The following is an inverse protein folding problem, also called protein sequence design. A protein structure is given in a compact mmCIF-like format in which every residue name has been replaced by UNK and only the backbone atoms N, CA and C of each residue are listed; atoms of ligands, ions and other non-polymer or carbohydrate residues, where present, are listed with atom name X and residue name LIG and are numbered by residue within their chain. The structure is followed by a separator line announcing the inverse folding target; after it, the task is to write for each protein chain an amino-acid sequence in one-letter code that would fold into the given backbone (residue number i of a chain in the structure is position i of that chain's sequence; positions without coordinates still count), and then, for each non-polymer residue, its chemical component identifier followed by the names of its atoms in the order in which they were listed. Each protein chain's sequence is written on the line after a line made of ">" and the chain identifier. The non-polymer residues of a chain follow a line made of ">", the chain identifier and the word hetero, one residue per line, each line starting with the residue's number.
data_IF_119585851990
#
_entry.id   IF_119585851990
#
_cell.length_a   1.000
_cell.length_b   1.000
_cell.length_c   1.000
_cell.angle_alpha   90.00
_cell.angle_beta   90.00
_cell.angle_gamma   90.00
#
_symmetry.space_group_name_H-M   'P 1'
#
loop_
_entity.id
_entity.type
_entity.pdbx_description
1 polymer ?
#
# COMPACT_ATOMS: atom_id res chain seq x y z
N UNK A 1 -14.74 13.74 -47.49
CA UNK A 1 -12.82 13.16 -46.74
C UNK A 1 -12.28 13.96 -45.78
N UNK A 2 -12.23 15.39 -45.63
CA UNK A 2 -12.03 16.60 -44.76
C UNK A 2 -12.39 15.45 -42.49
N UNK A 3 -13.86 15.46 -42.59
CA UNK A 3 -13.42 14.54 -41.59
C UNK A 3 -12.45 13.31 -41.06
N UNK A 4 -12.35 12.52 -42.35
CA UNK A 4 -11.82 11.79 -41.97
C UNK A 4 -10.19 11.94 -41.76
N UNK A 5 -9.57 12.69 -42.38
CA UNK A 5 -8.59 13.68 -41.62
C UNK A 5 -7.87 14.29 -40.43
N UNK A 6 -9.29 14.41 -39.99
CA UNK A 6 -9.32 15.90 -38.99
C UNK A 6 -9.58 14.38 -37.74
N UNK A 7 -10.01 13.37 -37.59
CA UNK A 7 -10.25 12.53 -36.55
C UNK A 7 -8.63 12.25 -36.40
N UNK A 8 -8.15 11.74 -38.06
CA UNK A 8 -6.80 10.67 -37.75
C UNK A 8 -5.30 12.15 -37.17
N UNK A 9 -5.99 13.23 -37.37
CA UNK A 9 -5.07 14.50 -36.71
C UNK A 9 -5.13 14.08 -35.00
N UNK A 10 -6.00 14.39 -34.50
CA UNK A 10 -6.59 14.35 -33.28
C UNK A 10 -6.43 13.03 -32.21
N UNK A 11 -6.68 11.72 -33.06
CA UNK A 11 -6.15 10.49 -32.52
C UNK A 11 -4.22 10.64 -32.61
N UNK A 12 -3.67 11.04 -33.37
CA UNK A 12 -2.44 11.21 -33.53
C UNK A 12 -1.82 12.48 -32.18
N UNK A 13 -2.48 13.34 -32.06
CA UNK A 13 -2.11 14.32 -31.29
C UNK A 13 -1.92 13.41 -29.97
N UNK A 14 -3.60 12.77 -29.44
CA UNK A 14 -3.79 12.28 -28.20
C UNK A 14 -2.58 10.15 -28.12
N UNK A 15 -2.23 10.21 -29.12
CA UNK A 15 -1.78 8.89 -29.50
C UNK A 15 0.15 9.53 -28.69
N UNK A 16 0.18 10.87 -29.30
CA UNK A 16 1.91 11.48 -28.99
C UNK A 16 1.57 11.71 -27.74
N UNK A 17 0.56 12.51 -26.78
CA UNK A 17 0.54 12.86 -25.42
C UNK A 17 0.53 11.92 -24.10
N UNK A 18 -0.65 10.74 -24.96
CA UNK A 18 0.01 9.29 -23.53
C UNK A 18 1.38 8.57 -23.87
N UNK A 19 1.65 8.73 -25.35
CA UNK A 19 2.65 7.98 -25.16
C UNK A 19 4.10 9.13 -24.60
N UNK A 20 3.78 10.28 -24.16
CA UNK A 20 4.76 11.13 -23.60
C UNK A 20 4.32 10.57 -22.46
N UNK A 21 3.20 10.73 -21.58
CA UNK A 21 2.83 10.31 -20.37
C UNK A 21 3.52 8.91 -20.08
N UNK A 22 3.39 8.22 -20.88
CA UNK A 22 3.83 6.37 -20.54
C UNK A 22 5.23 6.78 -20.15
N UNK A 23 5.73 7.13 -20.95
CA UNK A 23 7.48 7.23 -21.48
C UNK A 23 7.71 8.14 -20.13
N UNK A 24 7.13 9.18 -19.22
CA UNK A 24 7.24 10.03 -18.02
C UNK A 24 6.93 8.89 -16.89
N UNK A 25 5.82 8.40 -16.93
CA UNK A 25 5.40 7.42 -15.98
C UNK A 25 6.35 6.22 -16.14
N UNK A 26 7.27 5.77 -16.99
CA UNK A 26 8.01 4.67 -16.87
C UNK A 26 9.34 5.46 -16.24
N UNK A 27 9.90 6.46 -16.67
CA UNK A 27 10.73 6.91 -16.03
C UNK A 27 11.09 7.24 -14.20
N UNK A 28 9.69 7.92 -14.00
CA UNK A 28 9.44 8.09 -12.41
C UNK A 28 9.71 6.37 -11.83
N UNK A 29 8.45 5.75 -12.51
CA UNK A 29 8.80 4.22 -11.72
C UNK A 29 10.16 3.70 -11.35
N UNK A 30 10.83 3.93 -12.73
CA UNK A 30 12.37 3.14 -13.05
C UNK A 30 12.83 3.44 -11.61
N UNK A 31 12.91 4.98 -11.45
CA UNK A 31 13.83 6.26 -10.94
C UNK A 31 13.55 5.50 -9.09
N UNK A 32 12.13 5.89 -8.54
CA UNK A 32 10.97 5.13 -7.38
C UNK A 32 11.76 3.64 -7.20
N UNK A 33 11.30 2.30 -8.17
CA UNK A 33 11.97 1.37 -8.46
C UNK A 33 13.57 0.59 -7.83
N UNK A 34 14.42 1.81 -8.06
CA UNK A 34 15.40 1.60 -7.35
C UNK A 34 15.84 2.22 -5.78
N UNK A 35 15.13 3.42 -5.78
CA UNK A 35 15.19 4.07 -4.36
C UNK A 35 14.40 3.01 -3.06
N UNK A 36 13.30 2.75 -3.81
CA UNK A 36 12.62 2.12 -2.77
C UNK A 36 13.31 0.49 -2.48
N UNK A 37 13.76 0.12 -3.61
CA UNK A 37 13.76 -1.80 -4.22
C UNK A 37 15.41 -1.35 -2.92
N UNK A 38 16.00 -0.42 -2.98
CA UNK A 38 17.03 -0.33 -2.50
C UNK A 38 17.12 -0.24 -0.66
N UNK A 39 15.93 0.64 -0.36
CA UNK A 39 15.73 0.41 1.24
C UNK A 39 14.93 -0.57 1.33
N UNK A 40 14.01 -1.06 0.42
CA UNK A 40 13.10 -2.26 1.02
C UNK A 40 14.41 -3.47 1.24
N UNK A 41 15.03 -3.26 0.23
CA UNK A 41 16.45 -4.69 0.17
C UNK A 41 17.15 -4.68 1.44
N UNK A 42 17.63 -3.90 1.95
CA UNK A 42 18.20 -3.48 2.96
C UNK A 42 17.62 -3.65 4.30
N UNK A 43 16.39 -3.36 4.65
CA UNK A 43 15.03 -3.74 5.27
C UNK A 43 14.88 -5.18 5.36
N UNK A 44 14.98 -5.76 4.38
CA UNK A 44 15.09 -7.31 4.31
C UNK A 44 15.68 -8.08 4.32
N UNK A 45 17.20 -7.80 4.50
CA UNK A 45 18.49 -8.08 4.80
C UNK A 45 18.72 -8.17 6.31
N UNK A 46 18.28 -6.64 7.09
CA UNK A 46 18.70 -6.43 8.08
C UNK A 46 17.67 -7.11 8.92
N UNK A 47 15.92 -6.99 8.94
CA UNK A 47 15.15 -7.51 9.16
C UNK A 47 15.25 -9.10 10.03
N UNK A 48 15.78 -10.18 9.50
CA UNK A 48 16.00 -11.31 10.07
C UNK A 48 17.29 -11.14 11.47
N UNK A 49 17.99 -10.25 10.79
CA UNK A 49 19.27 -10.35 11.90
C UNK A 49 18.80 -9.70 13.25
N UNK A 50 17.90 -8.61 13.10
CA UNK A 50 16.79 -7.71 14.06
C UNK A 50 16.13 -8.76 15.08
N UNK A 51 15.66 -9.84 14.09
CA UNK A 51 14.56 -10.77 14.92
C UNK A 51 15.29 -11.87 15.05
N UNK A 52 16.51 -12.04 15.36
CA UNK A 52 17.67 -12.68 15.97
C UNK A 52 17.93 -12.43 17.29
N UNK A 53 18.33 -10.73 17.31
CA UNK A 53 18.65 -10.21 18.44
C UNK A 53 17.62 -10.05 19.33
N UNK A 54 16.33 -9.86 18.77
CA UNK A 54 15.01 -9.60 19.54
C UNK A 54 14.63 -11.24 20.44
N UNK A 55 15.01 -12.20 20.12
CA UNK A 55 14.95 -13.72 20.33
C UNK A 55 16.16 -13.81 21.57
N UNK A 56 16.90 -13.42 21.70
CA UNK A 56 18.19 -13.49 22.31
C UNK A 56 17.86 -12.31 23.38
N UNK A 57 17.18 -10.95 23.02
CA UNK A 57 16.92 -10.08 24.30
C UNK A 57 15.42 -11.28 25.14
N UNK A 58 14.74 -11.55 24.31
CA UNK A 58 13.78 -12.10 25.18
C UNK A 58 14.23 -13.21 26.19
N UNK A 59 15.43 -14.46 25.51
CA UNK A 59 15.93 -15.34 26.78
C UNK A 59 16.42 -14.32 27.39
N UNK A 60 17.23 -13.84 27.00
CA UNK A 60 17.88 -12.61 28.21
C UNK A 60 16.98 -12.25 29.68
N UNK A 61 15.96 -11.66 29.10
CA UNK A 61 14.78 -11.45 30.08
C UNK A 61 14.06 -12.56 30.86
N UNK A 62 13.76 -13.55 30.49
CA UNK A 62 13.50 -14.92 30.80
C UNK A 62 14.16 -14.90 31.82
N UNK A 63 15.65 -15.56 31.80
CA UNK A 63 16.64 -15.63 32.75
C UNK A 63 16.92 -14.61 33.60
N UNK A 64 16.71 -13.34 33.17
CA UNK A 64 16.57 -12.59 34.28
C UNK A 64 15.34 -12.43 35.18
N UNK A 65 14.38 -12.93 34.79
CA UNK A 65 13.13 -12.83 35.66
C UNK A 65 12.89 -14.63 36.27
N UNK A 66 13.77 -15.46 35.76
CA UNK A 66 13.94 -16.88 36.40
C UNK A 66 14.90 -16.72 37.99
N UNK A 67 14.98 -15.16 38.28
CA UNK A 67 15.87 -14.85 39.56
C UNK A 67 15.05 -14.90 40.84
N UNK A 68 13.28 -14.68 40.36
CA UNK A 68 12.44 -14.16 40.90
C UNK A 68 11.10 -15.21 40.81
N UNK A 69 10.93 -15.85 39.70
CA UNK A 69 10.23 -16.82 39.03
C UNK A 69 10.62 -18.33 38.53
N UNK A 70 9.81 -19.51 38.80
CA UNK A 70 10.52 -20.29 37.63
C UNK A 70 10.21 -19.90 36.23
N UNK A 71 11.45 -20.85 35.57
CA UNK A 71 11.65 -20.95 34.28
C UNK A 71 10.37 -20.77 33.31
N UNK A 72 9.56 -21.70 33.63
CA UNK A 72 8.29 -22.00 32.97
C UNK A 72 6.88 -20.96 32.45
N UNK A 73 7.45 -20.00 34.15
CA UNK A 73 6.29 -19.29 34.16
C UNK A 73 7.15 -17.48 33.66
N UNK A 74 8.26 -17.97 33.60
CA UNK A 74 9.15 -16.59 33.03
C UNK A 74 9.19 -16.98 31.52
N UNK A 75 9.36 -18.08 30.63
CA UNK A 75 8.96 -18.04 29.22
C UNK A 75 8.04 -17.43 28.89
N UNK A 76 6.04 -17.53 29.94
CA UNK A 76 5.66 -17.98 29.62
C UNK A 76 4.45 -16.66 29.14
N UNK A 77 5.16 -15.51 30.46
CA UNK A 77 4.89 -14.41 30.45
C UNK A 77 5.91 -13.39 29.73
N UNK A 78 6.78 -13.56 29.51
CA UNK A 78 7.86 -13.24 27.87
C UNK A 78 6.85 -13.28 26.63
N UNK A 79 6.66 -14.45 26.42
CA UNK A 79 5.93 -15.23 25.33
C UNK A 79 4.98 -14.63 25.04
N UNK A 80 3.77 -14.31 25.86
CA UNK A 80 2.29 -13.42 26.21
C UNK A 80 2.76 -12.34 25.77
N UNK A 81 3.94 -11.65 26.87
CA UNK A 81 3.51 -10.09 26.40
C UNK A 81 3.94 -10.11 24.58
N UNK A 82 4.68 -10.25 24.31
CA UNK A 82 5.34 -10.79 23.01
C UNK A 82 4.38 -10.43 22.18
N UNK A 83 3.44 -12.03 22.21
CA UNK A 83 2.20 -12.43 21.45
C UNK A 83 1.44 -11.10 21.34
N UNK A 84 1.16 -10.60 22.24
CA UNK A 84 0.06 -9.59 22.98
C UNK A 84 0.60 -7.91 22.17
N UNK A 85 1.58 -7.82 21.91
CA UNK A 85 2.38 -6.47 21.37
C UNK A 85 2.46 -6.75 20.40
N UNK A 86 2.81 -8.30 19.21
CA UNK A 86 3.01 -8.85 17.71
C UNK A 86 1.68 -8.71 17.72
N UNK A 87 0.69 -9.32 17.88
CA UNK A 87 -0.80 -9.51 17.77
C UNK A 87 -1.49 -8.17 17.55
N UNK A 88 -1.12 -7.44 18.48
CA UNK A 88 -1.74 -5.61 18.65
C UNK A 88 -1.53 -5.24 17.81
N UNK A 89 0.09 -5.32 17.37
CA UNK A 89 0.42 -4.28 16.20
C UNK A 89 0.44 -4.42 14.72
N UNK A 90 0.13 -6.10 14.69
CA UNK A 90 -0.66 -6.38 13.71
C UNK A 90 -1.94 -6.12 13.35
N UNK A 91 -2.69 -6.48 14.19
CA UNK A 91 -4.12 -5.71 14.40
C UNK A 91 -4.35 -4.36 13.57
N UNK A 92 -3.46 -3.31 14.12
CA UNK A 92 -3.59 -1.92 13.86
C UNK A 92 -3.19 -1.70 12.89
N UNK A 93 -2.00 -2.29 12.37
CA UNK A 93 -1.69 -2.32 10.74
C UNK A 93 -2.80 -2.89 9.72
N UNK A 94 -3.18 -3.46 9.71
CA UNK A 94 -4.48 -4.37 8.96
C UNK A 94 -5.58 -4.01 8.99
N UNK A 95 -6.12 -3.20 10.13
CA UNK A 95 -7.21 -2.10 10.44
C UNK A 95 -6.90 -0.90 9.66
N UNK A 96 -5.64 -0.66 9.89
CA UNK A 96 -5.48 0.85 8.85
C UNK A 96 -5.61 0.49 7.49
N UNK A 97 -5.06 -0.37 6.77
CA UNK A 97 -5.14 -0.93 5.55
C UNK A 97 -6.70 -0.95 5.15
N UNK A 98 -7.89 -1.50 5.93
CA UNK A 98 -8.54 -2.01 5.90
C UNK A 98 -9.48 -0.58 5.99
N UNK A 99 -9.27 0.20 6.87
CA UNK A 99 -10.00 2.03 6.79
C UNK A 99 -9.64 2.40 5.51
N UNK A 100 -8.62 2.48 4.78
CA UNK A 100 -8.15 2.63 3.86
C UNK A 100 -9.60 2.80 2.82
N UNK A 101 -10.63 3.37 3.05
CA UNK A 101 -11.53 3.15 1.66
C UNK A 101 -11.40 4.08 0.56
N UNK A 102 -10.09 4.15 -0.08
CA UNK A 102 -9.76 5.01 -1.23
C UNK A 102 -10.39 4.58 -2.22
N UNK A 103 -10.76 3.63 -2.53
CA UNK A 103 -11.74 2.63 -3.79
C UNK A 103 -13.09 2.91 -3.57
N UNK A 104 -13.59 3.17 -2.48
CA UNK A 104 -15.29 3.75 -2.06
C UNK A 104 -15.46 5.58 -2.63
N UNK A 105 -13.94 6.09 -2.20
CA UNK A 105 -14.32 7.44 -2.33
C UNK A 105 -13.71 7.66 -3.72
N UNK A 106 -12.53 7.01 -4.27
CA UNK A 106 -12.76 6.98 -6.36
C UNK A 106 -14.25 6.47 -6.79
N UNK A 107 -14.77 5.38 -6.12
CA UNK A 107 -15.99 4.90 -6.82
C UNK A 107 -17.09 6.16 -6.71
N UNK A 108 -17.09 7.14 -5.33
CA UNK A 108 -18.54 7.59 -5.54
C UNK A 108 -18.34 9.22 -6.14
N UNK A 109 -16.68 9.32 -6.69
CA UNK A 109 -16.13 10.44 -7.73
C UNK A 109 -16.67 9.88 -9.19
N UNK A 110 -16.51 8.61 -9.51
CA UNK A 110 -16.66 8.39 -10.49
C UNK A 110 -18.37 8.61 -10.92
N UNK A 111 -19.17 7.91 -9.62
CA UNK A 111 -20.67 7.82 -9.76
C UNK A 111 -20.94 9.51 -9.82
N UNK A 112 -20.40 10.51 -9.01
CA UNK A 112 -20.67 11.40 -9.49
C UNK A 112 -20.40 12.58 -10.73
N UNK A 113 -19.39 12.01 -11.62
CA UNK A 113 -18.69 12.42 -12.96
C UNK A 113 -19.90 11.80 -13.66
N UNK A 114 -20.50 10.68 -13.50
CA UNK A 114 -21.03 9.59 -14.87
C UNK A 114 -22.51 10.40 -14.37
N UNK A 115 -22.92 10.76 -13.51
CA UNK A 115 -24.35 11.45 -13.64
C UNK A 115 -24.28 12.82 -13.97
N UNK A 116 -23.01 13.57 -13.66
CA UNK A 116 -23.00 14.90 -14.43
C UNK A 116 -22.66 14.77 -16.05
N UNK A 117 -22.14 13.99 -16.20
CA UNK A 117 -21.97 13.39 -18.04
C UNK A 117 -22.93 12.92 -18.42
N UNK A 118 -23.97 12.50 -17.86
CA UNK A 118 -25.02 12.33 -18.69
C UNK A 118 -26.20 13.31 -18.34
N UNK A 119 -26.10 14.06 -19.94
CA UNK A 119 -27.19 14.91 -20.10
C UNK A 119 -28.50 14.65 -19.88
N UNK A 120 -29.57 14.50 -19.24
CA UNK A 120 -30.88 14.37 -19.09
C UNK A 120 -31.51 14.70 -20.55
N UNK A 121 -31.51 13.68 -21.50
CA UNK A 121 -32.09 13.83 -22.52
C UNK A 121 -33.39 13.35 -22.38
N UNK A 122 -34.02 14.53 -21.88
CA UNK A 122 -35.49 14.83 -21.37
C UNK A 122 -35.69 15.15 -22.85
N UNK A 123 -36.47 14.02 -24.05
CA UNK A 123 -36.86 14.20 -25.15
C UNK A 123 -38.21 14.84 -24.64
N UNK A 124 -38.09 16.01 -25.54
CA UNK A 124 -39.41 16.82 -25.97
C UNK A 124 -40.59 15.99 -26.49
N UNK A 125 -41.87 15.58 -26.48
CA UNK A 125 -42.39 16.59 -27.75
C UNK A 125 -44.11 16.44 -27.13
N UNK A 126 -44.38 18.15 -27.34
CA UNK A 126 -46.08 18.11 -27.76
C UNK A 126 -45.77 19.43 -28.56
#
# INVERSE_FOLDING_TARGET
>A
MALRSQLREVVDAFSELVAQHVRLARMELSQDAQFIGLRVGIIAALAPLILVGWGFLCVALALLLRRVMPVDLAFLLVGLFNLVLGGVGIYFVARQLTGRKMLDASLSELESTTALMLPTRTENPK
#
